data_IF_244738099505
#
_entry.id   IF_244738099505
#
_cell.length_a   1.000
_cell.length_b   1.000
_cell.length_c   1.000
_cell.angle_alpha   90.00
_cell.angle_beta   90.00
_cell.angle_gamma   90.00
#
_symmetry.space_group_name_H-M   'P 1'
#
loop_
_entity.id
_entity.type
_entity.pdbx_description
1 polymer ?
#
# COMPACT_ATOMS: atom_id res chain seq x y z
N UNK A 1 30.51 -17.29 51.42
CA UNK A 1 29.06 -18.07 51.03
C UNK A 1 28.35 -17.65 49.54
N UNK A 2 28.02 -16.38 49.77
CA UNK A 2 27.16 -15.15 48.76
C UNK A 2 27.63 -15.94 47.54
N UNK A 3 29.32 -15.72 47.05
CA UNK A 3 29.72 -16.02 45.67
C UNK A 3 29.94 -17.61 45.36
N UNK A 4 29.79 -18.35 45.90
CA UNK A 4 29.85 -19.63 45.34
C UNK A 4 28.13 -19.96 44.93
N UNK A 5 27.06 -19.09 45.54
CA UNK A 5 25.99 -19.52 45.27
C UNK A 5 25.40 -19.25 43.89
N UNK A 6 26.09 -17.53 43.57
CA UNK A 6 26.01 -16.84 42.20
C UNK A 6 26.83 -17.44 41.31
N UNK A 7 28.17 -18.64 41.30
CA UNK A 7 28.66 -19.29 40.39
C UNK A 7 27.83 -20.36 39.91
N UNK A 8 27.44 -21.00 40.93
CA UNK A 8 26.53 -22.09 41.03
C UNK A 8 25.08 -21.81 39.96
N UNK A 9 24.30 -20.80 40.20
CA UNK A 9 23.34 -20.33 39.57
C UNK A 9 23.69 -19.99 38.07
N UNK A 10 24.81 -19.44 37.70
CA UNK A 10 25.27 -19.20 36.58
C UNK A 10 26.00 -20.23 35.72
N UNK A 11 26.51 -21.53 36.47
CA UNK A 11 26.84 -22.71 35.48
C UNK A 11 25.28 -23.33 35.22
N UNK A 12 24.46 -23.45 36.52
CA UNK A 12 22.99 -23.55 36.12
C UNK A 12 22.88 -23.18 34.94
N UNK A 13 22.63 -21.96 34.77
CA UNK A 13 21.86 -21.63 33.63
C UNK A 13 22.41 -21.79 32.47
N UNK A 14 23.64 -21.59 32.03
CA UNK A 14 24.78 -22.39 31.11
C UNK A 14 24.49 -23.55 31.00
N UNK A 15 24.32 -24.31 31.46
CA UNK A 15 24.08 -26.04 30.90
C UNK A 15 22.20 -26.04 30.31
N UNK A 16 21.64 -25.52 31.34
CA UNK A 16 20.05 -25.78 30.57
C UNK A 16 19.89 -24.95 28.75
N UNK A 17 20.77 -23.84 29.18
CA UNK A 17 20.81 -22.75 27.52
C UNK A 17 21.77 -24.30 26.34
N UNK A 18 22.44 -24.69 27.39
CA UNK A 18 23.27 -25.66 26.12
C UNK A 18 22.64 -27.15 25.66
N UNK A 19 21.92 -27.65 26.95
CA UNK A 19 21.18 -28.67 26.97
C UNK A 19 19.73 -28.43 25.73
N UNK A 20 19.20 -26.95 26.64
CA UNK A 20 17.86 -27.00 25.20
C UNK A 20 18.64 -26.70 23.71
N UNK A 21 19.70 -26.44 23.40
CA UNK A 21 20.11 -26.09 22.31
C UNK A 21 20.24 -28.02 21.23
N UNK A 22 20.31 -29.11 22.17
CA UNK A 22 20.67 -30.09 21.37
C UNK A 22 19.41 -30.91 21.14
N UNK A 23 18.63 -31.08 22.21
CA UNK A 23 17.14 -31.57 21.84
C UNK A 23 16.43 -30.71 20.27
N UNK A 24 16.70 -30.90 19.17
CA UNK A 24 16.25 -30.64 18.42
C UNK A 24 15.25 -32.47 18.28
N UNK A 25 13.91 -31.52 18.29
CA UNK A 25 12.88 -33.35 18.00
C UNK A 25 13.45 -34.05 16.75
N UNK A 26 13.77 -35.36 16.58
CA UNK A 26 13.72 -35.27 15.62
C UNK A 26 13.00 -35.18 13.98
N UNK A 27 13.12 -34.88 13.27
CA UNK A 27 12.22 -34.21 12.51
C UNK A 27 11.40 -35.88 11.59
N UNK A 28 10.25 -35.48 12.04
CA UNK A 28 9.39 -36.94 11.62
C UNK A 28 9.54 -36.58 10.15
N UNK A 29 9.89 -37.09 9.43
CA UNK A 29 9.42 -37.96 8.04
C UNK A 29 8.29 -37.75 7.44
N UNK A 30 7.56 -36.80 7.36
CA UNK A 30 6.02 -36.58 6.63
C UNK A 30 6.24 -37.59 5.76
N UNK A 31 5.75 -39.00 5.75
CA UNK A 31 5.50 -39.60 4.49
C UNK A 31 4.30 -39.08 4.12
N UNK A 32 4.42 -38.18 2.52
CA UNK A 32 4.04 -37.65 1.73
C UNK A 32 3.07 -39.20 0.91
N UNK A 33 2.28 -39.77 1.80
CA UNK A 33 1.30 -40.72 1.51
C UNK A 33 0.93 -39.71 -0.19
N UNK A 34 1.20 -40.72 -1.14
CA UNK A 34 0.24 -39.97 -2.07
C UNK A 34 -1.22 -39.96 -2.76
N UNK A 35 -1.81 -40.51 -1.71
CA UNK A 35 -2.91 -40.71 -1.41
C UNK A 35 -4.11 -39.75 -1.92
N UNK A 36 -3.53 -38.10 -1.75
CA UNK A 36 -4.24 -37.13 -2.21
C UNK A 36 -3.82 -36.17 -3.08
N UNK A 37 -3.14 -36.72 -4.05
CA UNK A 37 -2.79 -36.01 -5.15
C UNK A 37 -4.26 -35.84 -5.98
N UNK A 38 -4.11 -34.13 -5.97
CA UNK A 38 -5.42 -33.76 -6.39
C UNK A 38 -5.69 -34.04 -8.01
N UNK A 39 -6.69 -34.52 -8.15
CA UNK A 39 -6.76 -34.24 -9.86
C UNK A 39 -5.70 -33.51 -10.78
N UNK A 40 -5.06 -33.96 -12.11
CA UNK A 40 -3.64 -33.44 -12.71
C UNK A 40 -4.97 -31.85 -13.07
N UNK A 41 -4.55 -30.75 -12.47
CA UNK A 41 -5.19 -29.37 -12.85
C UNK A 41 -4.28 -29.17 -14.40
N UNK A 42 -5.97 -29.78 -15.26
CA UNK A 42 -5.53 -29.39 -16.49
C UNK A 42 -5.11 -28.28 -17.20
N UNK A 43 -3.83 -28.37 -17.76
CA UNK A 43 -2.74 -26.99 -17.61
C UNK A 43 -3.40 -26.10 -17.93
N UNK A 44 -3.42 -25.18 -17.06
CA UNK A 44 -3.80 -23.79 -17.52
C UNK A 44 -2.50 -23.36 -17.48
N UNK A 45 -2.01 -22.94 -18.71
CA UNK A 45 -1.09 -22.05 -19.06
C UNK A 45 -1.09 -20.86 -18.39
N UNK A 46 -0.12 -20.35 -17.91
CA UNK A 46 0.34 -19.41 -17.99
C UNK A 46 1.29 -19.90 -19.57
N UNK A 47 0.68 -18.82 -20.06
CA UNK A 47 1.42 -18.67 -21.67
C UNK A 47 2.46 -19.73 -21.76
N UNK A 48 1.89 -20.71 -22.53
CA UNK A 48 2.79 -21.87 -23.13
C UNK A 48 4.25 -21.54 -23.00
N UNK A 49 4.55 -20.68 -23.87
CA UNK A 49 6.23 -20.14 -23.70
C UNK A 49 6.80 -19.73 -22.50
N UNK A 50 5.78 -20.00 -21.10
CA UNK A 50 6.47 -19.79 -19.57
C UNK A 50 7.97 -18.90 -19.71
N UNK A 51 7.64 -17.21 -20.49
CA UNK A 51 8.51 -16.11 -20.90
C UNK A 51 8.04 -15.19 -19.56
N UNK A 52 6.78 -15.39 -19.26
CA UNK A 52 6.73 -13.94 -17.49
C UNK A 52 5.58 -14.80 -16.97
N UNK A 53 6.34 -14.35 -15.70
CA UNK A 53 4.91 -14.81 -14.62
C UNK A 53 3.54 -13.96 -14.72
N UNK A 54 2.78 -14.65 -14.13
CA UNK A 54 0.83 -13.94 -14.15
C UNK A 54 0.79 -14.15 -13.31
N UNK A 55 0.60 -12.51 -12.45
CA UNK A 55 -0.56 -12.71 -11.54
C UNK A 55 -2.06 -12.97 -11.37
N UNK A 56 -2.84 -12.68 -12.95
CA UNK A 56 -3.61 -12.71 -13.37
C UNK A 56 -4.41 -14.52 -12.93
N UNK A 57 -3.37 -15.46 -13.04
CA UNK A 57 -4.14 -16.84 -13.08
C UNK A 57 -4.69 -16.76 -11.80
N UNK A 58 -6.02 -17.36 -11.87
CA UNK A 58 -7.01 -17.83 -10.91
C UNK A 58 -6.15 -18.26 -9.93
N UNK A 59 -5.40 -19.44 -10.11
CA UNK A 59 -4.69 -20.42 -8.84
C UNK A 59 -3.70 -19.46 -8.54
N UNK A 60 -2.92 -18.68 -8.74
CA UNK A 60 -1.71 -17.57 -8.52
C UNK A 60 -2.95 -16.71 -7.37
N UNK A 61 -3.89 -16.26 -7.65
CA UNK A 61 -4.62 -15.11 -6.88
C UNK A 61 -4.97 -15.59 -5.37
N UNK A 62 -5.24 -16.77 -5.47
CA UNK A 62 -5.44 -17.81 -3.91
C UNK A 62 -4.46 -17.82 -2.85
N UNK A 63 -3.00 -17.70 -3.33
CA UNK A 63 -2.17 -17.56 -2.15
C UNK A 63 -1.97 -15.90 -1.73
N UNK A 64 -1.43 -15.60 -0.56
CA UNK A 64 -1.08 -14.75 -0.04
C UNK A 64 0.69 -14.49 -1.05
N UNK A 65 0.25 -12.94 -0.96
CA UNK A 65 1.73 -12.58 -1.73
C UNK A 65 2.73 -13.19 -1.31
N UNK A 66 3.18 -13.20 0.29
CA UNK A 66 3.85 -13.40 0.94
C UNK A 66 4.62 -15.00 0.96
N UNK A 67 3.72 -15.45 0.21
CA UNK A 67 3.86 -17.37 -0.29
C UNK A 67 5.16 -17.06 -0.88
N UNK A 68 5.22 -16.43 -1.81
CA UNK A 68 6.10 -15.91 -3.47
C UNK A 68 7.24 -14.88 -2.75
N UNK A 69 6.58 -13.83 -2.41
CA UNK A 69 7.31 -12.30 -2.07
C UNK A 69 7.86 -12.19 -0.84
N UNK A 70 8.63 -13.31 -0.27
CA UNK A 70 9.07 -12.63 1.31
C UNK A 70 9.89 -11.52 1.29
N UNK A 71 9.60 -11.10 2.45
CA UNK A 71 10.49 -9.49 2.93
C UNK A 71 11.18 -9.90 4.43
N UNK A 72 12.52 -9.83 4.36
CA UNK A 72 13.00 -9.63 5.32
C UNK A 72 13.71 -8.16 5.96
N UNK A 73 13.14 -7.75 6.85
CA UNK A 73 13.19 -6.57 7.68
C UNK A 73 13.00 -5.69 7.29
N UNK A 74 13.77 -4.47 7.12
CA UNK A 74 12.81 -3.54 6.54
C UNK A 74 12.95 -3.01 5.00
N UNK A 75 13.67 -4.04 4.18
CA UNK A 75 13.96 -3.90 3.33
C UNK A 75 12.62 -3.74 1.82
N UNK A 76 12.57 -2.35 1.24
CA UNK A 76 11.68 -2.52 0.22
C UNK A 76 12.36 -3.33 -1.43
N UNK A 77 13.07 -4.07 -1.03
CA UNK A 77 13.47 -4.32 -2.72
C UNK A 77 13.23 -6.22 -2.76
N UNK A 78 12.24 -6.22 -3.52
CA UNK A 78 11.59 -7.93 -4.25
C UNK A 78 13.02 -8.13 -5.06
N UNK A 79 12.97 -9.41 -4.37
CA UNK A 79 14.13 -10.69 -5.19
C UNK A 79 13.07 -11.90 -5.63
N UNK A 80 13.87 -12.30 -6.30
CA UNK A 80 13.29 -14.04 -6.92
C UNK A 80 12.90 -14.59 -5.42
N UNK A 81 12.23 -15.19 -5.41
CA UNK A 81 12.11 -16.41 -4.36
C UNK A 81 12.69 -17.41 -5.05
N UNK A 82 12.83 -18.07 -4.03
CA UNK A 82 14.20 -19.80 -4.22
C UNK A 82 13.15 -20.70 -4.93
N UNK A 83 13.52 -21.43 -5.90
CA UNK A 83 12.26 -22.82 -6.21
C UNK A 83 11.63 -23.16 -5.36
N UNK A 84 11.86 -23.18 -4.04
CA UNK A 84 10.80 -24.06 -3.24
C UNK A 84 9.41 -23.57 -3.25
N UNK A 85 9.37 -22.29 -3.81
CA UNK A 85 8.17 -21.66 -3.83
C UNK A 85 7.33 -21.95 -4.88
N UNK A 86 7.74 -21.91 -6.14
CA UNK A 86 7.16 -22.60 -7.26
C UNK A 86 7.05 -24.09 -7.15
N UNK A 87 8.19 -24.87 -6.80
CA UNK A 87 8.41 -26.28 -7.33
C UNK A 87 7.27 -27.40 -6.31
N UNK A 88 6.95 -26.80 -5.20
CA UNK A 88 5.29 -27.52 -4.42
C UNK A 88 4.50 -27.63 -5.79
N UNK A 89 4.00 -26.69 -6.03
CA UNK A 89 2.57 -26.57 -6.80
C UNK A 89 3.27 -27.34 -8.95
N UNK A 90 4.30 -26.84 -8.81
CA UNK A 90 4.98 -26.87 -10.42
C UNK A 90 5.93 -28.28 -11.10
N UNK A 91 5.88 -29.34 -9.48
CA UNK A 91 6.80 -30.13 -9.54
C UNK A 91 6.95 -30.88 -10.99
N UNK A 92 6.43 -31.02 -12.03
CA UNK A 92 6.20 -32.08 -13.12
C UNK A 92 6.83 -30.82 -13.93
N UNK A 93 6.69 -29.97 -14.04
CA UNK A 93 7.06 -29.01 -15.37
C UNK A 93 8.92 -28.31 -14.72
N UNK A 94 9.44 -28.29 -14.00
CA UNK A 94 10.81 -28.59 -12.96
C UNK A 94 11.08 -30.01 -13.30
N UNK A 95 11.11 -31.12 -13.10
CA UNK A 95 11.42 -32.38 -13.36
C UNK A 95 11.39 -32.77 -15.09
N UNK A 96 10.64 -31.97 -15.40
CA UNK A 96 10.41 -32.57 -16.92
C UNK A 96 11.33 -31.94 -17.71
N UNK A 97 12.71 -32.84 -18.49
CA UNK A 97 13.99 -32.10 -19.40
C UNK A 97 13.40 -31.70 -20.45
N UNK A 98 12.34 -32.06 -21.11
CA UNK A 98 11.87 -31.46 -22.46
C UNK A 98 11.22 -30.14 -21.92
N UNK A 99 10.99 -29.47 -20.93
CA UNK A 99 9.99 -28.33 -20.78
C UNK A 99 11.01 -27.59 -19.75
N UNK A 100 12.26 -27.54 -20.14
CA UNK A 100 12.23 -26.57 -18.98
C UNK A 100 12.21 -25.11 -19.30
N UNK A 101 11.17 -25.06 -19.82
CA UNK A 101 10.67 -23.67 -20.19
C UNK A 101 10.47 -23.13 -19.11
N UNK A 102 10.09 -23.37 -17.97
CA UNK A 102 9.88 -23.43 -16.16
C UNK A 102 11.02 -22.49 -15.85
N UNK A 103 11.96 -23.17 -16.31
CA UNK A 103 13.01 -22.12 -15.82
C UNK A 103 13.62 -21.17 -16.66
N UNK A 104 13.03 -20.69 -17.86
CA UNK A 104 13.60 -19.41 -18.56
C UNK A 104 12.13 -17.96 -17.93
N UNK A 105 11.14 -18.34 -17.01
CA UNK A 105 10.82 -17.79 -15.89
C UNK A 105 12.00 -16.55 -15.53
N UNK A 106 13.47 -17.42 -14.57
CA UNK A 106 14.22 -16.94 -13.55
C UNK A 106 15.64 -17.01 -14.31
N UNK A 107 15.66 -17.70 -15.12
CA UNK A 107 17.13 -17.71 -15.91
C UNK A 107 17.05 -17.38 -17.23
N UNK A 108 18.14 -16.48 -17.94
CA UNK A 108 18.42 -16.03 -19.27
C UNK A 108 19.53 -16.76 -20.01
N UNK A 109 20.06 -17.56 -19.04
CA UNK A 109 21.38 -18.34 -19.71
C UNK A 109 21.59 -19.96 -18.37
N UNK A 110 20.70 -20.65 -19.02
CA UNK A 110 20.74 -22.53 -17.85
C UNK A 110 22.27 -23.01 -18.92
N UNK A 111 22.94 -22.82 -19.42
CA UNK A 111 24.06 -23.49 -19.55
C UNK A 111 25.03 -22.72 -19.20
N UNK A 112 25.33 -21.92 -18.41
CA UNK A 112 26.32 -20.87 -17.78
C UNK A 112 26.25 -21.85 -16.53
N UNK A 113 27.55 -21.70 -15.81
CA UNK A 113 27.76 -22.34 -14.15
C UNK A 113 28.36 -21.05 -13.20
N UNK A 114 27.33 -20.64 -12.49
CA UNK A 114 26.28 -21.20 -12.14
C UNK A 114 24.82 -20.35 -13.09
N UNK A 115 23.97 -20.86 -13.37
CA UNK A 115 22.93 -20.56 -14.26
C UNK A 115 22.41 -18.85 -14.16
N UNK A 116 23.12 -18.13 -14.93
CA UNK A 116 22.77 -16.62 -15.18
C UNK A 116 21.12 -16.13 -14.75
N UNK A 117 20.85 -15.57 -13.84
CA UNK A 117 19.42 -14.85 -13.63
C UNK A 117 19.13 -13.74 -14.23
N UNK A 118 17.90 -13.76 -14.60
CA UNK A 118 17.09 -12.30 -14.92
C UNK A 118 17.59 -11.08 -13.67
N UNK A 119 17.48 -10.03 -14.21
CA UNK A 119 16.95 -9.08 -13.62
C UNK A 119 15.40 -9.16 -12.81
N UNK A 120 15.26 -8.79 -12.05
CA UNK A 120 13.84 -8.80 -11.03
C UNK A 120 13.10 -7.53 -11.99
N UNK A 121 11.88 -8.03 -12.12
CA UNK A 121 10.96 -6.82 -12.84
C UNK A 121 10.86 -5.45 -12.13
N UNK A 122 11.48 -4.47 -12.54
CA UNK A 122 11.06 -3.06 -11.81
C UNK A 122 9.43 -2.96 -12.53
N UNK A 123 8.76 -3.62 -13.76
CA UNK A 123 7.52 -3.41 -13.49
C UNK A 123 7.07 -4.47 -13.72
N UNK A 124 5.71 -4.33 -13.11
CA UNK A 124 4.56 -5.38 -13.05
C UNK A 124 3.48 -4.93 -14.33
N UNK A 125 3.55 -6.50 -15.10
CA UNK A 125 2.53 -6.33 -16.52
C UNK A 125 1.12 -5.92 -15.89
N UNK A 126 0.84 -6.29 -14.63
CA UNK A 126 -0.29 -6.26 -14.16
C UNK A 126 -0.53 -4.95 -13.32
N UNK A 127 -1.70 -4.25 -13.24
CA UNK A 127 -1.68 -3.40 -12.33
C UNK A 127 -2.21 -3.95 -11.02
N UNK A 128 -1.47 -3.60 -9.90
CA UNK A 128 -1.97 -3.65 -8.42
C UNK A 128 -2.59 -2.40 -7.92
N UNK A 129 -4.27 -2.34 -8.00
CA UNK A 129 -4.74 -1.72 -6.84
C UNK A 129 -4.63 -1.53 -5.63
N UNK A 130 -4.44 -0.32 -5.36
CA UNK A 130 -4.81 -0.36 -3.67
C UNK A 130 -6.03 -0.10 -2.78
N UNK A 131 -5.99 -0.76 -2.05
CA UNK A 131 -6.95 -1.19 -1.05
C UNK A 131 -6.52 -0.32 0.19
N UNK A 132 -7.86 1.04 0.47
CA UNK A 132 -7.36 2.00 1.96
C UNK A 132 -8.62 2.66 2.00
N UNK A 133 -9.36 2.66 3.60
CA UNK A 133 -10.18 2.52 4.14
C UNK A 133 -9.98 3.99 4.81
N UNK A 134 -9.91 5.52 4.71
CA UNK A 134 -10.12 6.01 5.76
C UNK A 134 -10.14 6.23 6.94
N UNK A 135 -11.80 5.72 6.90
CA UNK A 135 -12.82 5.74 8.35
C UNK A 135 -11.97 4.72 9.36
N UNK A 136 -10.71 3.84 8.88
CA UNK A 136 -10.06 2.89 9.57
C UNK A 136 -9.11 3.77 10.10
N UNK A 137 -8.43 5.03 9.47
CA UNK A 137 -7.37 5.88 9.83
C UNK A 137 -7.48 6.71 10.36
N UNK A 138 -8.73 7.31 11.19
CA UNK A 138 -9.08 9.21 11.45
C UNK A 138 -9.05 9.10 12.96
N UNK A 139 -9.26 7.81 13.80
CA UNK A 139 -9.41 7.72 14.99
C UNK A 139 -8.55 6.80 15.83
N UNK A 140 -8.39 6.76 17.40
CA UNK A 140 -7.91 5.44 18.06
C UNK A 140 -6.73 5.24 17.30
N UNK A 141 -5.89 3.60 17.81
CA UNK A 141 -4.75 3.36 17.01
C UNK A 141 -4.49 3.57 15.88
N UNK A 142 -5.31 3.59 14.75
CA UNK A 142 -5.05 4.00 13.55
C UNK A 142 -5.00 5.34 12.58
N UNK A 143 -4.96 6.22 14.23
CA UNK A 143 -4.80 7.51 13.74
C UNK A 143 -3.57 7.97 13.60
N UNK A 144 -2.80 8.44 11.88
CA UNK A 144 -1.52 8.75 11.68
C UNK A 144 -0.99 10.10 12.95
N UNK A 145 0.05 10.14 13.39
CA UNK A 145 0.61 11.44 14.20
C UNK A 145 0.27 12.26 13.81
N UNK A 146 0.27 12.72 12.34
CA UNK A 146 0.30 13.96 11.56
C UNK A 146 -1.37 14.26 11.47
N UNK A 147 -2.30 13.18 11.24
CA UNK A 147 -3.33 12.67 10.75
C UNK A 147 -3.19 13.13 9.42
N UNK A 148 -4.19 13.86 8.57
CA UNK A 148 -4.13 13.15 7.11
C UNK A 148 -2.84 14.15 6.41
N UNK A 149 -1.97 14.62 6.86
CA UNK A 149 -0.56 15.12 6.68
C UNK A 149 0.31 14.19 6.95
N UNK A 150 0.23 13.06 7.45
CA UNK A 150 1.31 11.84 7.60
C UNK A 150 1.31 11.11 6.06
N UNK A 151 -0.07 11.13 5.28
CA UNK A 151 0.38 10.49 4.10
C UNK A 151 0.25 11.43 3.23
N UNK A 152 -0.86 12.67 3.06
CA UNK A 152 -1.22 13.81 2.23
C UNK A 152 -0.06 14.91 2.27
N UNK A 153 0.44 15.21 0.85
CA UNK A 153 1.47 16.48 0.95
C UNK A 153 0.67 17.22 0.14
N UNK A 154 0.76 18.45 0.35
CA UNK A 154 0.01 19.72 -0.40
C UNK A 154 0.82 19.97 -1.61
N UNK A 155 0.07 19.85 -2.37
CA UNK A 155 0.02 20.58 -4.27
C UNK A 155 -1.12 21.18 -4.65
N UNK A 156 -0.93 22.29 -4.78
CA UNK A 156 -1.66 23.39 -4.79
C UNK A 156 -2.91 23.71 -4.04
N UNK A 157 -3.67 23.35 -4.73
CA UNK A 157 -5.58 23.18 -4.58
C UNK A 157 -5.64 21.49 -4.48
N UNK A 158 -4.97 20.47 -4.56
CA UNK A 158 -4.93 19.36 -4.80
C UNK A 158 -4.22 18.49 -3.33
N UNK A 159 -4.57 17.89 -2.90
CA UNK A 159 -3.21 16.47 -2.01
C UNK A 159 -3.15 15.51 -2.82
N UNK A 160 -1.67 15.30 -3.26
CA UNK A 160 -0.99 14.06 -3.18
C UNK A 160 -0.42 12.91 -1.97
N UNK A 161 -0.43 11.73 -3.22
CA UNK A 161 0.11 10.78 -2.44
C UNK A 161 1.83 10.45 -3.01
N UNK A 162 3.08 10.22 -2.28
CA UNK A 162 3.86 9.25 -2.69
C UNK A 162 3.25 7.84 -3.75
N UNK A 163 4.14 7.85 -4.60
CA UNK A 163 3.63 6.55 -5.90
C UNK A 163 4.42 5.90 -5.86
N UNK A 164 4.55 4.78 -6.11
CA UNK A 164 5.58 3.72 -6.40
C UNK A 164 5.74 2.84 -5.55
N UNK A 165 6.96 2.22 -5.62
CA UNK A 165 7.68 1.06 -3.93
C UNK A 165 7.90 1.62 -2.52
N UNK A 166 8.21 3.48 -3.09
CA UNK A 166 9.08 4.04 -1.94
C UNK A 166 7.78 4.45 -0.88
N UNK A 167 6.66 4.46 -1.74
CA UNK A 167 5.44 5.07 -0.75
C UNK A 167 5.18 3.85 0.26
N UNK A 168 5.88 2.75 0.03
CA UNK A 168 5.31 2.30 1.05
C UNK A 168 6.41 2.09 2.90
N UNK A 169 6.99 3.19 2.58
CA UNK A 169 7.74 3.72 3.79
C UNK A 169 6.63 4.54 4.82
N UNK A 170 6.06 4.98 4.57
CA UNK A 170 4.46 5.81 4.84
C UNK A 170 3.96 4.63 5.83
N UNK A 171 3.77 3.96 4.98
CA UNK A 171 2.62 2.68 5.44
C UNK A 171 3.22 1.55 6.46
N UNK A 172 4.91 1.15 6.58
CA UNK A 172 5.37 0.34 7.01
C UNK A 172 5.88 1.16 8.72
N UNK A 173 5.58 3.08 8.90
CA UNK A 173 6.10 3.39 9.95
C UNK A 173 5.06 3.23 10.84
N UNK A 174 3.95 2.27 10.60
CA UNK A 174 2.88 2.24 11.43
C UNK A 174 2.66 0.21 11.24
N UNK A 175 2.82 -0.09 10.34
CA UNK A 175 2.20 -1.51 10.17
C UNK A 175 3.47 -2.18 9.87
N UNK A 176 4.69 -2.59 11.01
CA UNK A 176 5.28 -3.27 10.89
C UNK A 176 5.02 -4.80 11.10
N UNK A 177 6.21 -5.87 10.60
CA UNK A 177 5.80 -7.43 10.69
C UNK A 177 5.02 -7.89 12.10
N UNK A 178 5.33 -6.90 13.33
CA UNK A 178 4.45 -7.06 14.60
C UNK A 178 3.33 -6.66 14.44
N UNK A 179 2.46 -5.97 13.53
CA UNK A 179 1.59 -5.64 13.32
C UNK A 179 0.06 -6.44 12.47
N UNK A 180 1.08 -7.77 12.76
CA UNK A 180 0.12 -8.76 11.51
C UNK A 180 -0.43 -8.69 10.10
N UNK A 181 -0.01 -7.31 9.44
CA UNK A 181 0.26 -6.86 7.84
C UNK A 181 0.95 -7.48 7.71
N UNK A 182 0.81 -8.92 7.34
CA UNK A 182 1.95 -10.08 6.72
C UNK A 182 2.53 -9.93 5.65
N UNK A 183 1.18 -9.67 4.95
CA UNK A 183 0.89 -9.71 2.90
C UNK A 183 0.40 -8.82 2.45
N UNK A 184 1.29 -8.07 1.35
CA UNK A 184 0.76 -7.49 0.39
C UNK A 184 -0.98 -7.26 -0.03
N UNK A 185 -1.54 -8.10 -0.64
CA UNK A 185 -2.90 -8.63 -0.90
C UNK A 185 -3.92 -7.85 0.52
N UNK A 186 -3.17 -7.57 1.84
CA UNK A 186 -4.46 -6.94 2.74
C UNK A 186 -4.19 -5.52 2.33
N UNK A 187 -3.08 -4.94 1.47
CA UNK A 187 -3.48 -3.55 0.90
C UNK A 187 -3.85 -3.55 -0.66
N UNK A 188 -3.36 -4.53 -1.27
CA UNK A 188 -3.61 -4.47 -2.40
C UNK A 188 -4.34 -5.71 -2.90
N UNK A 189 -4.73 -5.70 -4.18
CA UNK A 189 -5.61 -6.39 -5.27
C UNK A 189 -5.13 -6.55 -6.48
N UNK A 190 -5.26 -7.38 -7.31
CA UNK A 190 -4.56 -7.53 -8.62
C UNK A 190 -5.80 -7.34 -9.89
N UNK A 191 -5.52 -5.87 -9.74
CA UNK A 191 -6.90 -4.78 -10.49
C UNK A 191 -6.12 -3.64 -11.16
N UNK A 192 -6.86 -3.14 -12.37
CA UNK A 192 -6.15 -2.11 -13.24
C UNK A 192 -6.17 -0.77 -11.99
N UNK A 193 -4.74 -0.40 -12.10
CA UNK A 193 -4.61 1.07 -11.20
C UNK A 193 -5.75 2.14 -11.39
N UNK A 194 -6.19 2.17 -10.35
CA UNK A 194 -7.79 3.44 -10.34
C UNK A 194 -7.02 4.53 -10.14
N UNK A 195 -6.55 5.98 -10.70
CA UNK A 195 -6.36 7.42 -9.88
C UNK A 195 -7.31 7.86 -9.21
N UNK A 196 -7.24 8.34 -8.32
CA UNK A 196 -8.22 8.69 -7.51
C UNK A 196 -7.94 10.40 -8.21
N UNK A 197 -9.14 11.28 -8.62
CA UNK A 197 -9.02 12.67 -9.34
C UNK A 197 -8.57 14.05 -8.30
N UNK A 198 -7.09 14.03 -8.75
CA UNK A 198 -6.92 15.56 -7.60
C UNK A 198 -7.29 16.51 -8.16
N UNK A 199 -7.95 16.96 -7.09
CA UNK A 199 -9.02 18.22 -7.89
C UNK A 199 -9.84 18.52 -9.05
N UNK A 200 -10.91 19.66 -9.02
CA UNK A 200 -11.51 20.51 -10.35
C UNK A 200 -10.33 21.10 -10.64
N UNK A 201 -10.04 21.38 -12.13
CA UNK A 201 -9.59 22.91 -12.84
C UNK A 201 -9.21 23.94 -12.15
N UNK A 202 -10.69 24.56 -12.07
CA UNK A 202 -11.82 25.89 -11.85
C UNK A 202 -10.58 25.99 -10.12
N UNK A 203 -10.95 24.96 -8.96
CA UNK A 203 -10.52 25.13 -7.95
C UNK A 203 -9.07 25.88 -7.66
N UNK A 204 -8.43 25.10 -8.52
CA UNK A 204 -7.04 25.48 -8.74
C UNK A 204 -6.17 26.87 -9.02
N UNK A 205 -7.05 27.42 -9.42
CA UNK A 205 -7.34 28.87 -9.89
C UNK A 205 -7.42 30.13 -8.42
N UNK A 206 -8.21 29.93 -7.49
CA UNK A 206 -8.76 30.51 -6.41
C UNK A 206 -8.71 29.79 -5.62
N UNK A 207 -7.71 28.48 -4.78
CA UNK A 207 -7.98 27.97 -3.81
C UNK A 207 -6.25 27.49 -3.32
N UNK A 208 -6.16 27.78 -2.28
CA UNK A 208 -4.83 27.40 -1.86
C UNK A 208 -4.98 26.05 -0.61
N UNK A 209 -4.36 25.01 -0.53
CA UNK A 209 -4.33 24.64 0.56
C UNK A 209 -3.00 24.83 1.83
N UNK A 210 -1.91 25.47 0.94
CA UNK A 210 -1.50 26.02 1.95
C UNK A 210 -1.74 27.03 2.82
N UNK A 211 -2.42 28.21 1.79
CA UNK A 211 -2.86 29.38 2.30
C UNK A 211 -4.14 28.79 4.20
N UNK A 212 -4.96 28.11 3.83
CA UNK A 212 -6.07 27.61 4.42
C UNK A 212 -5.48 26.79 5.79
N UNK A 213 -4.31 25.95 5.39
CA UNK A 213 -3.68 24.91 6.62
C UNK A 213 -2.50 25.14 7.17
N UNK A 214 -1.60 25.53 6.29
CA UNK A 214 -0.43 26.09 7.05
C UNK A 214 -0.20 27.86 7.94
N UNK A 215 -0.97 28.37 6.98
CA UNK A 215 -0.90 30.16 7.40
C UNK A 215 -2.21 30.44 7.97
N UNK A 216 -3.02 29.67 8.17
CA UNK A 216 -4.49 30.30 8.81
C UNK A 216 -4.74 29.25 9.67
N UNK A 217 -3.89 28.23 9.75
CA UNK A 217 -4.32 27.12 10.87
C UNK A 217 -5.69 26.07 10.73
N UNK A 218 -6.11 26.08 9.66
CA UNK A 218 -7.91 25.33 9.58
C UNK A 218 -7.21 23.88 9.48
N UNK A 219 -7.95 23.33 9.71
CA UNK A 219 -7.60 21.81 10.06
C UNK A 219 -8.68 20.90 8.70
N UNK A 220 -8.14 20.19 8.50
CA UNK A 220 -8.52 18.92 7.35
C UNK A 220 -10.04 18.68 7.59
N UNK A 221 -10.35 18.33 8.70
CA UNK A 221 -11.81 18.12 9.46
C UNK A 221 -12.59 19.30 9.37
N UNK A 222 -12.55 20.53 8.96
CA UNK A 222 -13.28 21.59 9.04
C UNK A 222 -14.19 21.97 7.54
N UNK A 223 -13.08 21.50 6.74
CA UNK A 223 -13.48 21.49 4.94
C UNK A 223 -14.03 19.96 4.89
N UNK A 224 -12.88 18.59 5.43
CA UNK A 224 -13.55 17.42 4.67
C UNK A 224 -13.62 16.54 5.60
N UNK A 225 -15.48 15.59 5.30
CA UNK A 225 -15.56 14.96 5.96
C UNK A 225 -15.46 13.13 5.73
N UNK A 226 -15.01 12.54 6.48
CA UNK A 226 -14.74 11.01 6.25
C UNK A 226 -16.46 10.37 5.88
N UNK A 227 -16.46 9.40 5.22
CA UNK A 227 -17.83 8.72 4.94
C UNK A 227 -17.68 7.26 4.99
N UNK A 228 -17.23 6.36 6.01
CA UNK A 228 -17.46 5.19 6.22
C UNK A 228 -18.43 4.71 5.01
N UNK A 229 -17.50 3.28 4.33
CA UNK A 229 -18.57 2.79 3.82
C UNK A 229 -18.36 3.26 1.89
N UNK A 230 -18.02 4.28 1.65
CA UNK A 230 -18.25 5.38 0.50
C UNK A 230 -17.17 4.45 -0.27
N UNK A 231 -17.20 4.10 -1.65
CA UNK A 231 -16.26 3.90 -2.20
C UNK A 231 -14.99 5.21 -2.08
N UNK A 232 -13.36 3.71 -2.46
CA UNK A 232 -12.47 4.46 -1.68
C UNK A 232 -11.92 5.96 -2.07
N UNK A 233 -12.75 5.96 -3.69
CA UNK A 233 -12.30 7.27 -4.39
C UNK A 233 -13.27 8.67 -3.98
N UNK A 234 -14.08 8.53 -3.08
CA UNK A 234 -15.19 9.09 -2.31
C UNK A 234 -15.00 9.11 -0.91
N UNK A 235 -14.55 8.44 -0.26
CA UNK A 235 -14.47 8.28 1.59
C UNK A 235 -14.30 9.63 2.10
N UNK A 236 -13.47 10.32 1.01
CA UNK A 236 -13.23 11.85 1.61
C UNK A 236 -14.19 13.03 0.75
N UNK A 237 -15.09 13.74 1.80
CA UNK A 237 -16.03 14.79 0.77
C UNK A 237 -15.02 15.91 0.36
N UNK A 238 -15.49 16.01 -1.07
CA UNK A 238 -14.66 16.90 -1.53
C UNK A 238 -15.58 18.67 -0.97
N UNK A 239 -15.10 19.50 -1.32
CA UNK A 239 -15.79 21.17 -1.13
C UNK A 239 -16.78 21.58 -2.46
N UNK A 240 -17.67 21.99 -2.37
CA UNK A 240 -18.42 22.78 -2.97
C UNK A 240 -17.96 23.30 -3.58
N UNK A 241 -17.60 24.25 -5.17
CA UNK A 241 -17.20 25.07 -5.70
C UNK A 241 -17.71 26.46 -5.89
N UNK A 242 -19.42 25.98 -5.57
CA UNK A 242 -20.61 26.85 -5.01
C UNK A 242 -20.39 27.67 -3.88
N UNK A 243 -20.57 28.51 -4.23
CA UNK A 243 -20.27 29.69 -2.63
C UNK A 243 -21.56 30.41 -2.46
N UNK A 244 -22.37 30.73 -3.19
CA UNK A 244 -23.44 31.21 -3.20
C UNK A 244 -25.08 30.29 -2.63
N UNK A 245 -24.98 29.16 -3.38
CA UNK A 245 -26.13 28.06 -3.10
C UNK A 245 -26.07 26.75 -2.55
N UNK A 246 -25.58 26.38 -1.45
CA UNK A 246 -25.21 25.01 -1.26
C UNK A 246 -25.24 24.83 0.82
N UNK A 247 -25.97 23.43 1.11
CA UNK A 247 -25.90 23.18 2.46
C UNK A 247 -24.89 22.63 2.77
N UNK A 248 -23.69 22.18 1.84
CA UNK A 248 -22.56 21.60 1.91
C UNK A 248 -21.52 22.76 2.60
N UNK A 249 -20.33 21.68 2.60
CA UNK A 249 -19.10 22.38 3.26
C UNK A 249 -18.65 23.04 1.66
N UNK A 250 -18.28 24.48 1.69
CA UNK A 250 -18.40 25.78 0.63
C UNK A 250 -17.65 26.82 1.36
N UNK A 251 -16.86 27.58 0.39
CA UNK A 251 -16.64 28.58 1.11
C UNK A 251 -16.61 29.87 2.09
N UNK A 252 -17.97 29.49 1.96
CA UNK A 252 -19.49 30.67 2.71
C UNK A 252 -19.38 30.13 3.91
N UNK A 253 -19.01 28.73 4.12
CA UNK A 253 -18.89 28.01 5.35
C UNK A 253 -18.25 29.29 6.25
N UNK A 254 -17.37 29.69 5.80
CA UNK A 254 -15.90 30.70 6.46
C UNK A 254 -16.15 32.18 5.63
N UNK A 255 -15.85 32.23 4.75
CA UNK A 255 -15.93 33.33 3.85
C UNK A 255 -17.31 34.13 4.12
N UNK A 256 -17.91 33.97 5.06
CA UNK A 256 -19.25 34.89 5.11
C UNK A 256 -19.04 36.01 5.79
N UNK A 257 -18.04 37.10 6.41
CA UNK A 257 -17.82 38.46 6.93
C UNK A 257 -17.64 37.95 8.11
N UNK A 258 -17.90 37.34 9.01
CA UNK A 258 -18.02 36.82 10.62
C UNK A 258 -16.92 35.96 10.73
N UNK A 259 -16.29 34.76 9.97
CA UNK A 259 -14.77 34.40 10.12
C UNK A 259 -14.23 35.04 9.35
N UNK A 260 -14.12 35.26 7.92
CA UNK A 260 -13.44 35.70 7.02
C UNK A 260 -13.54 36.52 6.29
N UNK A 261 -12.84 37.28 5.49
CA UNK A 261 -13.47 38.86 4.45
C UNK A 261 -14.67 39.84 5.47
N UNK A 262 -14.27 40.24 6.80
CA UNK A 262 -14.73 41.25 7.32
C UNK A 262 -15.09 42.41 7.20
N UNK A 263 -16.34 43.11 7.15
CA UNK A 263 -16.92 44.33 6.59
C UNK A 263 -18.04 43.44 5.85
N UNK A 264 -19.32 43.53 6.85
CA UNK A 264 -20.26 43.12 5.88
C UNK A 264 -21.09 43.64 4.78
N UNK A 265 -20.25 44.21 3.67
CA UNK A 265 -20.74 45.20 2.58
C UNK A 265 -20.30 44.07 1.28
N UNK A 266 -22.27 43.30 1.21
CA UNK A 266 -22.46 42.35 0.47
C UNK A 266 -22.22 43.24 -1.23
N UNK A 267 -22.29 44.37 -1.43
CA UNK A 267 -21.62 45.22 -2.64
C UNK A 267 -20.08 45.31 -2.79
N UNK A 268 -18.99 45.42 -2.08
CA UNK A 268 -18.00 45.82 -2.28
C UNK A 268 -17.28 44.76 -3.00
N UNK A 269 -17.56 44.68 -4.61
CA UNK A 269 -16.78 44.36 -5.55
C UNK A 269 -15.18 43.79 -5.19
N UNK A 270 -14.46 44.20 -4.85
CA UNK A 270 -13.28 44.04 -4.42
C UNK A 270 -12.76 42.56 -3.10
N UNK A 271 -14.06 42.58 -2.80
CA UNK A 271 -14.59 41.25 -2.24
C UNK A 271 -14.72 40.09 -2.98
N UNK A 272 -15.42 40.11 -3.84
CA UNK A 272 -15.78 39.37 -4.68
C UNK A 272 -14.57 38.54 -5.84
N UNK A 273 -13.67 39.74 -6.37
CA UNK A 273 -12.39 39.64 -7.25
C UNK A 273 -11.36 38.70 -6.31
N UNK A 274 -11.60 38.18 -5.52
CA UNK A 274 -10.82 37.13 -4.70
C UNK A 274 -10.84 36.21 -5.38
N UNK A 275 -12.16 36.02 -5.18
CA UNK A 275 -12.70 34.46 -5.86
C UNK A 275 -12.84 34.54 -7.51
N UNK A 276 -13.31 35.55 -8.05
CA UNK A 276 -13.48 35.47 -8.91
C UNK A 276 -12.30 36.33 -9.67
N UNK A 277 -11.83 35.72 -10.76
CA UNK A 277 -10.65 36.79 -11.87
C UNK A 277 -11.43 36.62 -13.38
N UNK A 278 -11.18 37.74 -13.95
CA UNK A 278 -11.28 37.38 -15.17
C UNK A 278 -12.87 38.41 -15.89
N UNK A 279 -12.81 38.57 -16.97
CA UNK A 279 -13.89 39.33 -17.43
C UNK A 279 -15.24 38.92 -18.05
N UNK A 280 -15.82 37.80 -17.29
CA UNK A 280 -16.79 37.07 -16.44
C UNK A 280 -16.98 36.85 -15.37
N UNK A 281 -18.25 37.08 -14.84
CA UNK A 281 -18.52 36.95 -13.09
C UNK A 281 -19.13 35.81 -12.76
N UNK A 282 -19.28 35.00 -14.18
CA UNK A 282 -20.26 33.70 -13.98
C UNK A 282 -19.93 32.60 -14.91
N UNK A 283 -18.10 32.53 -14.74
CA UNK A 283 -17.59 31.23 -15.08
C UNK A 283 -15.95 31.24 -14.31
N UNK A 284 -16.37 30.46 -13.02
CA UNK A 284 -15.31 29.75 -12.82
C UNK A 284 -14.67 28.40 -14.41
N UNK A 285 -13.25 28.76 -14.35
CA UNK A 285 -13.24 28.63 -15.97
C UNK A 285 -13.10 26.88 -16.38
#
# INVERSE_FOLDING_TARGET
MKNLFKCFLLCASLAIFVASCIERAPKTPVTITASETPDAIAVRASDKTFKNFSHTIPEHQKFDCNSCHRREGASLDQKFAGHESCVGCHISQFTNAEQQTMCTICHDDMNASPPTMRAFPTKFEEGFNMKFVHSAHISGEGLPPQGCATCHETAGAGKTLPVGITAHATCYTCHTPESQIGSCNVCHEVAPYRRTPAGRYVFRAVFSHREHSSAQGVNCSECHSVRAEAPQGSQVSTIEAQEHKGAGNNCASCHNGSRAFGGNDPLNMTTCGRCHSGSGFNMLP
#
